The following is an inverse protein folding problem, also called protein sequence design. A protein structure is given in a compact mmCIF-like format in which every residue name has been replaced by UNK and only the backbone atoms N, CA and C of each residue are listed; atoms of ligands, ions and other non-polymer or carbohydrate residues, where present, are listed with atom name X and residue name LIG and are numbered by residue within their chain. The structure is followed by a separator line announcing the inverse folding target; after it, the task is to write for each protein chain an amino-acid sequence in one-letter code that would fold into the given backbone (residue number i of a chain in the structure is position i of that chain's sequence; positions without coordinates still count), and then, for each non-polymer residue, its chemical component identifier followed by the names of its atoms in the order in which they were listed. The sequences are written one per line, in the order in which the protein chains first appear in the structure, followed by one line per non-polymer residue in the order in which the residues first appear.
data_IF_183711221801
#
_entry.id   IF_183711221801
#
_cell.length_a   1.000
_cell.length_b   1.000
_cell.length_c   1.000
_cell.angle_alpha   90.00
_cell.angle_beta   90.00
_cell.angle_gamma   90.00
#
_symmetry.space_group_name_H-M   'P 1'
#
loop_
_entity.id
_entity.type
_entity.pdbx_description
1 polymer ?
#
# COMPACT_ATOMS: atom_id res chain seq x y z
N UNK A 1 -9.35 -22.11 -19.72
CA UNK A 1 -9.86 -21.08 -20.78
C UNK A 1 -8.32 -20.43 -21.63
N UNK A 2 -8.47 -20.38 -22.55
CA UNK A 2 -7.52 -20.22 -23.43
C UNK A 2 -6.60 -19.05 -23.17
N UNK A 3 -5.34 -18.98 -23.44
CA UNK A 3 -4.30 -17.17 -22.41
C UNK A 3 -3.94 -16.73 -23.94
N UNK A 4 -5.43 -16.75 -24.90
CA UNK A 4 -5.45 -16.00 -26.53
C UNK A 4 -6.22 -14.77 -26.12
N UNK A 5 -5.59 -13.37 -26.66
CA UNK A 5 -6.23 -11.89 -26.87
C UNK A 5 -5.86 -10.95 -26.18
N UNK A 6 -4.76 -11.05 -25.16
CA UNK A 6 -4.88 -9.69 -24.63
C UNK A 6 -3.84 -9.29 -24.75
N UNK A 7 -3.49 -9.44 -26.25
CA UNK A 7 -2.06 -8.96 -26.83
C UNK A 7 -1.83 -7.26 -27.28
N UNK A 8 -3.39 -6.85 -27.64
CA UNK A 8 -4.15 -5.77 -28.22
C UNK A 8 -4.89 -4.56 -27.57
N UNK A 9 -4.74 -4.17 -26.55
CA UNK A 9 -5.13 -3.26 -25.44
C UNK A 9 -4.40 -2.51 -25.37
N UNK A 10 -4.26 -1.39 -26.09
CA UNK A 10 -3.10 -0.14 -26.01
C UNK A 10 -3.66 0.49 -24.63
N UNK A 11 -2.92 0.30 -23.34
CA UNK A 11 -3.60 0.29 -22.26
C UNK A 11 -3.11 1.81 -21.99
N UNK A 12 -3.68 2.81 -22.68
CA UNK A 12 -3.48 4.23 -22.76
C UNK A 12 -2.54 4.76 -21.30
N UNK A 13 -1.58 5.75 -21.27
CA UNK A 13 -0.83 5.88 -20.19
C UNK A 13 -1.72 7.17 -19.54
N UNK A 14 -2.56 7.16 -18.23
CA UNK A 14 -2.88 8.21 -17.60
C UNK A 14 -2.10 9.33 -17.29
N UNK A 15 -3.07 10.35 -17.78
CA UNK A 15 -2.42 11.77 -17.94
C UNK A 15 -1.04 12.17 -16.97
N UNK A 16 -1.50 12.05 -16.13
CA UNK A 16 -0.78 12.19 -14.91
C UNK A 16 0.24 11.40 -14.35
N UNK A 17 0.56 10.40 -15.55
CA UNK A 17 1.86 9.10 -15.19
C UNK A 17 2.37 9.83 -16.03
N UNK A 18 3.87 9.45 -15.33
CA UNK A 18 5.30 10.24 -15.99
C UNK A 18 5.81 8.39 -16.91
N UNK A 19 6.12 8.53 -18.09
CA UNK A 19 6.39 7.48 -19.41
C UNK A 19 7.91 7.99 -19.25
N UNK A 20 8.72 6.58 -19.70
CA UNK A 20 9.77 6.17 -20.43
C UNK A 20 10.23 4.75 -20.98
N UNK A 21 10.85 4.94 -21.25
CA UNK A 21 11.05 3.59 -22.80
C UNK A 21 11.18 2.34 -21.25
N UNK A 22 11.97 2.79 -20.60
CA UNK A 22 12.34 1.21 -19.52
C UNK A 22 11.58 0.90 -19.12
N UNK A 23 10.33 2.00 -18.17
CA UNK A 23 9.25 1.70 -17.64
C UNK A 23 7.97 0.90 -18.34
N UNK A 24 7.91 1.46 -19.51
CA UNK A 24 7.00 0.67 -20.67
C UNK A 24 7.75 -0.58 -20.85
N UNK A 25 8.37 -0.97 -20.97
CA UNK A 25 9.14 -2.25 -20.93
C UNK A 25 9.16 -3.05 -19.84
N UNK A 26 9.21 -2.48 -18.51
CA UNK A 26 9.06 -3.45 -17.38
C UNK A 26 7.26 -3.66 -17.11
N UNK A 27 6.71 -2.49 -17.57
CA UNK A 27 5.18 -2.86 -17.13
C UNK A 27 4.87 -3.94 -18.46
N UNK A 28 5.49 -3.41 -19.36
CA UNK A 28 4.69 -4.99 -20.63
C UNK A 28 5.54 -6.07 -20.36
N UNK A 29 6.35 -6.39 -19.57
CA UNK A 29 7.04 -7.38 -19.00
C UNK A 29 6.28 -8.43 -18.08
N UNK A 30 5.74 -7.02 -17.12
CA UNK A 30 4.76 -7.82 -15.90
C UNK A 30 3.60 -8.54 -15.77
N UNK A 31 2.51 -8.00 -17.41
CA UNK A 31 1.51 -8.39 -17.47
C UNK A 31 0.88 -8.41 -17.01
N UNK A 32 0.05 -9.74 -16.51
CA UNK A 32 -1.16 -10.52 -15.57
C UNK A 32 -0.26 -10.89 -14.05
N UNK A 33 0.98 -10.81 -14.04
CA UNK A 33 1.63 -11.41 -12.94
C UNK A 33 1.22 -11.37 -11.36
N UNK A 34 0.94 -12.26 -10.78
CA UNK A 34 0.51 -12.21 -9.54
C UNK A 34 -1.08 -12.11 -9.40
N UNK A 35 -1.35 -11.93 -10.78
CA UNK A 35 -3.22 -12.03 -10.68
C UNK A 35 -3.78 -13.53 -10.61
N UNK A 36 -4.72 -13.50 -9.34
CA UNK A 36 -5.64 -14.86 -9.14
C UNK A 36 -6.78 -14.51 -8.38
N UNK A 37 -7.49 -15.39 -8.69
CA UNK A 37 -9.13 -15.11 -7.91
C UNK A 37 -8.81 -15.77 -6.55
N UNK A 38 -9.69 -15.22 -5.36
CA UNK A 38 -9.29 -15.46 -4.34
C UNK A 38 -10.39 -15.19 -3.47
N UNK A 39 -10.71 -16.41 -2.66
CA UNK A 39 -12.06 -16.17 -1.63
C UNK A 39 -11.70 -15.93 -0.42
N UNK A 40 -12.79 -14.32 -0.15
CA UNK A 40 -12.53 -13.62 1.30
C UNK A 40 -13.63 -13.88 1.98
N UNK A 41 -13.42 -14.22 3.37
CA UNK A 41 -14.46 -13.87 4.35
C UNK A 41 -13.94 -12.18 5.22
N UNK A 42 -15.02 -11.41 4.64
CA UNK A 42 -14.64 -10.47 5.78
C UNK A 42 -16.12 -9.55 6.32
N UNK A 43 -16.48 -9.30 7.42
CA UNK A 43 -17.13 -8.52 7.74
C UNK A 43 -18.16 -9.97 7.50
N UNK A 44 -18.49 -11.07 8.06
CA UNK A 44 -19.44 -12.02 7.71
C UNK A 44 -20.01 -12.22 6.56
N UNK A 45 -19.07 -11.87 5.77
CA UNK A 45 -19.16 -12.06 4.33
C UNK A 45 -18.54 -12.82 3.34
N UNK A 46 -18.90 -14.34 2.98
CA UNK A 46 -17.90 -14.53 2.54
C UNK A 46 -17.84 -14.02 0.62
N UNK A 47 -17.33 -13.53 0.04
CA UNK A 47 -16.81 -13.03 -1.27
C UNK A 47 -15.44 -13.78 -2.26
N UNK A 48 -15.90 -13.99 -3.75
CA UNK A 48 -14.61 -14.60 -4.47
C UNK A 48 -14.18 -13.06 -5.09
N UNK A 49 -13.05 -12.50 -5.04
CA UNK A 49 -12.75 -11.52 -5.67
C UNK A 49 -11.06 -11.58 -6.78
N UNK A 50 -11.05 -10.66 -7.44
CA UNK A 50 -9.71 -10.64 -8.14
C UNK A 50 -8.21 -10.20 -7.64
N UNK A 51 -7.41 -11.28 -6.94
CA UNK A 51 -6.52 -10.49 -6.19
C UNK A 51 -5.27 -9.97 -6.80
N UNK A 52 -4.68 -8.82 -6.97
CA UNK A 52 -3.88 -8.05 -7.55
C UNK A 52 -2.65 -8.41 -6.76
N UNK A 53 -1.73 -9.11 -6.12
CA UNK A 53 -0.54 -9.21 -5.30
C UNK A 53 0.18 -7.86 -5.54
N UNK A 54 0.91 -7.82 -4.65
CA UNK A 54 1.93 -6.75 -4.55
C UNK A 54 3.59 -7.57 -3.89
N UNK A 55 4.52 -6.88 -4.39
CA UNK A 55 5.86 -7.10 -3.83
C UNK A 55 6.05 -6.70 -2.05
N UNK A 56 6.54 -8.29 -1.64
CA UNK A 56 6.21 -8.35 0.03
C UNK A 56 7.79 -7.20 -0.03
N UNK A 57 7.53 -6.54 1.17
CA UNK A 57 8.80 -5.67 1.62
C UNK A 57 9.90 -6.59 1.98
N UNK A 58 11.66 -6.22 1.51
CA UNK A 58 12.69 -7.47 1.79
C UNK A 58 12.90 -7.40 3.22
N UNK A 59 12.78 -8.46 4.01
CA UNK A 59 13.01 -8.36 5.73
C UNK A 59 14.31 -7.71 5.88
N UNK A 60 15.15 -8.10 5.08
CA UNK A 60 17.10 -7.44 5.42
C UNK A 60 17.08 -5.82 5.48
N UNK A 61 15.78 -5.23 4.94
CA UNK A 61 15.97 -3.66 4.72
C UNK A 61 15.74 -3.08 6.49
N UNK A 62 14.17 -3.97 6.67
CA UNK A 62 13.88 -3.85 8.13
C UNK A 62 14.97 -4.25 9.12
N UNK A 63 15.69 -5.19 9.21
CA UNK A 63 16.86 -5.32 9.99
C UNK A 63 17.80 -4.78 10.12
N UNK A 64 18.32 -4.18 8.97
CA UNK A 64 19.16 -2.87 8.95
C UNK A 64 19.03 -1.54 9.17
N UNK A 65 17.56 -1.44 9.38
CA UNK A 65 16.79 -0.56 9.91
C UNK A 65 17.14 -0.66 11.23
N UNK A 66 16.60 -1.89 12.04
CA UNK A 66 16.55 -2.10 13.49
C UNK A 66 18.03 -2.09 13.34
N UNK A 67 19.50 -2.51 13.41
CA UNK A 67 20.75 -2.56 13.51
C UNK A 67 21.05 -0.89 13.78
N UNK A 68 20.84 0.14 12.48
CA UNK A 68 21.12 1.38 12.61
C UNK A 68 20.38 2.10 13.40
N UNK A 69 18.73 1.67 13.58
CA UNK A 69 18.36 2.70 14.52
C UNK A 69 18.68 2.39 16.26
N UNK A 70 19.21 1.47 16.48
CA UNK A 70 20.13 1.04 18.11
C UNK A 70 21.13 1.44 18.16
N UNK A 71 21.88 1.50 17.15
CA UNK A 71 23.07 2.08 16.89
C UNK A 71 23.06 4.12 16.88
N UNK A 72 21.70 4.45 16.51
CA UNK A 72 21.62 5.88 16.93
C UNK A 72 21.33 6.15 18.16
N UNK A 73 20.13 4.87 18.99
CA UNK A 73 19.76 5.49 20.10
C UNK A 73 21.14 4.86 20.94
N UNK A 74 21.89 4.64 21.19
CA UNK A 74 23.24 4.09 21.85
C UNK A 74 24.02 4.98 21.77
N UNK A 75 24.37 5.58 20.55
CA UNK A 75 25.29 6.53 20.70
C UNK A 75 24.49 7.60 21.25
N UNK A 76 22.87 8.09 20.85
CA UNK A 76 22.40 9.09 21.13
C UNK A 76 22.09 9.11 23.17
N UNK A 77 21.99 7.76 23.62
CA UNK A 77 22.33 7.63 25.00
C UNK A 77 23.76 7.83 26.04
N UNK A 78 24.26 7.25 25.10
CA UNK A 78 25.98 7.56 25.57
C UNK A 78 26.44 9.07 25.58
N UNK A 79 25.78 9.89 24.38
CA UNK A 79 26.64 11.48 24.31
C UNK A 79 25.52 11.65 25.08
N UNK A 80 24.50 11.70 25.83
CA UNK A 80 23.37 11.93 26.68
C UNK A 80 23.96 11.85 28.26
N UNK A 81 24.35 10.85 28.53
CA UNK A 81 25.28 10.51 29.97
C UNK A 81 26.44 11.66 30.12
N UNK A 82 27.23 11.43 28.57
CA UNK A 82 28.06 12.73 28.73
C UNK A 82 28.47 13.55 29.00
N UNK A 83 26.69 13.72 28.10
CA UNK A 83 26.50 15.58 28.48
C UNK A 83 26.05 16.41 30.14
N UNK A 84 25.40 15.24 30.99
CA UNK A 84 25.39 15.47 32.20
C UNK A 84 25.98 15.27 33.17
N UNK A 85 27.08 14.27 32.63
CA UNK A 85 28.33 14.75 33.66
C UNK A 85 29.35 15.84 33.49
N UNK A 86 29.44 16.03 31.92
CA UNK A 86 30.41 17.13 31.68
C UNK A 86 29.17 18.63 31.54
N UNK A 87 28.17 18.43 31.97
CA UNK A 87 27.16 19.83 32.42
C UNK A 87 27.68 20.39 30.71
N UNK A 88 27.73 19.80 29.77
CA UNK A 88 27.60 20.17 28.26
C UNK A 88 26.67 20.25 27.13
N UNK A 89 25.84 21.55 26.86
CA UNK A 89 25.10 21.49 25.91
C UNK A 89 24.85 20.95 24.71
N UNK A 90 26.18 20.61 24.25
CA UNK A 90 26.29 20.45 22.89
C UNK A 90 25.98 18.90 22.86
N UNK A 91 26.01 17.84 23.71
CA UNK A 91 25.64 16.32 23.77
C UNK A 91 23.71 16.40 23.76
N UNK A 92 23.17 17.42 24.63
CA UNK A 92 21.94 17.24 25.14
C UNK A 92 21.07 18.09 23.91
N UNK A 93 21.66 18.54 22.49
CA UNK A 93 21.83 18.99 21.48
C UNK A 93 21.69 17.42 20.41
N UNK A 94 22.54 16.32 20.57
CA UNK A 94 22.68 15.61 19.71
C UNK A 94 21.45 14.58 20.19
N UNK A 95 20.87 14.63 21.39
CA UNK A 95 19.64 14.07 21.54
C UNK A 95 18.74 14.28 20.52
N UNK A 96 18.31 15.55 21.13
CA UNK A 96 17.07 16.22 20.07
C UNK A 96 17.37 16.07 18.74
N UNK A 97 18.53 16.00 17.80
CA UNK A 97 18.56 15.65 16.38
C UNK A 97 18.85 14.20 16.37
N UNK A 98 19.27 13.43 16.76
CA UNK A 98 19.86 11.83 16.65
C UNK A 98 18.45 10.86 16.88
N UNK A 99 18.18 11.37 17.93
CA UNK A 99 17.41 10.35 18.93
C UNK A 99 16.08 10.08 18.27
N UNK A 100 15.27 11.42 17.80
CA UNK A 100 14.88 11.24 16.43
C UNK A 100 14.22 10.12 15.71
N UNK A 101 15.24 10.19 14.89
CA UNK A 101 15.95 9.40 13.62
C UNK A 101 16.34 8.13 13.96
N UNK A 102 16.84 7.69 15.65
CA UNK A 102 17.05 6.41 15.84
C UNK A 102 15.09 5.95 15.84
N UNK A 103 14.60 6.78 16.39
CA UNK A 103 13.29 6.04 16.24
C UNK A 103 12.52 5.72 14.99
N UNK A 104 12.44 6.50 14.26
CA UNK A 104 12.13 6.66 13.16
C UNK A 104 12.25 5.45 12.45
N UNK A 105 14.23 5.01 12.49
CA UNK A 105 14.80 3.93 11.83
C UNK A 105 13.79 2.53 12.46
N UNK A 106 13.90 2.46 13.70
CA UNK A 106 13.33 1.71 14.68
C UNK A 106 11.58 0.96 14.40
N UNK A 107 10.78 1.77 13.90
CA UNK A 107 9.87 2.22 13.61
C UNK A 107 9.84 1.69 12.02
N UNK A 108 10.09 2.25 11.32
CA UNK A 108 10.52 1.62 9.91
C UNK A 108 10.84 0.31 9.97
N UNK A 109 11.87 -0.38 10.96
CA UNK A 109 11.95 -1.21 11.04
C UNK A 109 11.03 -2.50 11.54
N UNK A 110 9.99 -1.57 12.56
CA UNK A 110 8.92 -2.89 13.18
C UNK A 110 8.27 -3.33 12.09
N UNK A 111 7.64 -2.00 11.22
CA UNK A 111 6.65 -2.07 9.90
C UNK A 111 7.25 -3.33 9.29
N UNK A 112 8.31 -2.92 8.95
CA UNK A 112 9.07 -4.01 7.56
C UNK A 112 8.97 -5.60 8.27
N UNK A 113 9.51 -5.78 9.49
CA UNK A 113 9.61 -7.16 9.97
C UNK A 113 7.87 -7.66 10.96
N UNK A 114 7.09 -6.42 11.01
CA UNK A 114 5.40 -7.29 11.52
C UNK A 114 4.98 -8.26 10.52
N UNK A 115 5.52 -7.95 9.09
CA UNK A 115 4.84 -8.86 8.05
C UNK A 115 4.77 -10.42 7.70
N UNK A 116 3.83 -11.06 7.55
CA UNK A 116 3.89 -12.77 8.10
C UNK A 116 4.18 -13.40 6.61
N UNK A 117 5.20 -14.30 6.91
CA UNK A 117 5.46 -15.17 5.82
C UNK A 117 4.60 -15.75 4.89
N UNK A 118 3.84 -16.20 5.25
CA UNK A 118 2.36 -16.51 4.83
C UNK A 118 1.54 -16.33 3.89
N UNK A 119 1.32 -14.30 4.11
CA UNK A 119 0.74 -13.15 4.09
C UNK A 119 1.44 -12.99 2.58
N UNK A 120 0.50 -12.81 1.06
CA UNK A 120 0.64 -11.96 0.74
C UNK A 120 0.00 -10.61 0.55
N UNK A 121 0.67 -9.63 0.56
CA UNK A 121 -0.03 -8.18 0.30
C UNK A 121 -0.73 -7.90 -1.33
N UNK A 122 -1.39 -7.20 -1.21
CA UNK A 122 -2.19 -6.86 -2.51
C UNK A 122 -3.66 -6.22 -1.85
N UNK A 123 -4.11 -5.41 -3.33
CA UNK A 123 -5.51 -5.33 -3.58
C UNK A 123 -6.59 -6.59 -4.01
N UNK A 124 -7.29 -6.73 -3.01
CA UNK A 124 -8.48 -7.66 -3.39
C UNK A 124 -10.14 -7.17 -4.49
N UNK A 125 -10.26 -7.26 -5.40
CA UNK A 125 -11.61 -6.50 -5.73
C UNK A 125 -12.76 -7.16 -5.94
N UNK A 126 -13.88 -7.13 -4.84
CA UNK A 126 -14.78 -7.95 -5.30
C UNK A 126 -16.34 -7.22 -5.37
N UNK A 127 -17.37 -7.51 -6.05
CA UNK A 127 -18.50 -7.47 -5.93
C UNK A 127 -19.22 -6.00 -5.57
N UNK A 128 -18.63 -5.89 -3.85
CA UNK A 128 -19.23 -5.08 -2.89
C UNK A 128 -17.65 -4.13 -2.28
N UNK A 129 -17.05 -4.56 -2.93
CA UNK A 129 -15.90 -3.68 -2.12
C UNK A 129 -14.70 -3.64 -2.59
N UNK A 130 -13.34 -2.35 -2.58
CA UNK A 130 -12.01 -2.89 -2.51
C UNK A 130 -11.89 -2.81 -1.39
N UNK A 131 -10.86 -4.28 -1.38
CA UNK A 131 -10.16 -4.62 0.05
C UNK A 131 -8.42 -4.37 -0.22
N UNK A 132 -7.70 -3.72 0.81
CA UNK A 132 -6.59 -3.82 0.58
C UNK A 132 -5.91 -4.59 1.53
N UNK A 133 -5.27 -5.98 1.28
CA UNK A 133 -4.56 -6.63 2.28
C UNK A 133 -2.77 -6.17 2.84
N UNK A 134 -2.44 -6.00 3.60
CA UNK A 134 -1.07 -5.29 4.63
C UNK A 134 -0.41 -6.54 4.54
N UNK A 135 0.56 -6.10 4.95
CA UNK A 135 1.96 -7.41 5.08
C UNK A 135 1.84 -8.16 6.14
N UNK A 136 1.29 -7.80 7.48
CA UNK A 136 0.53 -8.58 8.47
C UNK A 136 -0.56 -9.37 8.37
N UNK A 137 -1.41 -9.10 7.25
CA UNK A 137 -2.69 -9.46 6.87
C UNK A 137 -3.98 -8.83 7.55
N UNK A 138 -3.42 -7.60 8.02
CA UNK A 138 -4.49 -6.32 8.02
C UNK A 138 -5.39 -6.76 6.76
N UNK A 139 -6.99 -6.35 6.92
CA UNK A 139 -7.34 -5.78 5.54
C UNK A 139 -8.15 -4.80 5.75
N UNK A 140 -7.93 -3.95 4.99
CA UNK A 140 -8.57 -2.53 5.09
C UNK A 140 -9.93 -2.69 3.72
N UNK A 141 -10.72 -2.16 3.79
CA UNK A 141 -12.06 -2.07 3.15
C UNK A 141 -12.54 -0.79 2.72
N UNK A 142 -13.08 -0.94 1.50
CA UNK A 142 -13.86 0.66 0.55
C UNK A 142 -14.53 -0.27 -0.18
N UNK A 143 -15.80 0.16 0.55
CA UNK A 143 -17.13 0.02 -0.53
C UNK A 143 -16.83 0.25 -1.33
N UNK A 144 -17.49 0.38 -2.51
CA UNK A 144 -17.63 0.47 -3.80
C UNK A 144 -18.49 1.84 -4.08
N UNK A 145 -19.56 1.85 -3.45
CA UNK A 145 -20.07 3.20 -3.06
C UNK A 145 -19.92 4.13 -2.53
N UNK A 146 -18.69 4.45 -1.36
CA UNK A 146 -17.93 5.33 -1.09
C UNK A 146 -16.62 5.41 -1.88
N UNK A 147 -16.40 5.00 -3.16
CA UNK A 147 -15.26 5.06 -3.72
C UNK A 147 -15.58 6.39 -4.38
N UNK A 148 -14.74 7.67 -4.55
CA UNK A 148 -15.18 8.72 -4.74
C UNK A 148 -14.29 9.17 -6.45
N UNK A 149 -13.25 8.54 -6.35
CA UNK A 149 -12.14 8.40 -7.45
C UNK A 149 -11.15 7.43 -7.62
N UNK A 150 -10.77 7.36 -8.60
CA UNK A 150 -9.42 6.66 -9.03
C UNK A 150 -8.72 7.64 -10.19
N UNK A 151 -7.13 7.97 -8.96
CA UNK A 151 -6.96 8.65 -9.79
C UNK A 151 -5.06 8.12 -10.29
N UNK A 152 -4.79 8.85 -11.61
CA UNK A 152 -3.14 8.68 -11.32
C UNK A 152 -2.32 9.92 -10.53
N UNK A 153 -1.37 9.43 -9.77
CA UNK A 153 -0.73 10.50 -9.61
C UNK A 153 0.69 10.03 -9.36
N UNK A 154 1.62 11.25 -9.33
CA UNK A 154 3.22 11.41 -9.00
C UNK A 154 3.78 11.40 -7.78
N UNK A 155 4.58 10.43 -7.44
CA UNK A 155 5.12 11.01 -5.94
C UNK A 155 6.27 11.31 -6.67
N UNK A 156 7.04 12.43 -6.28
CA UNK A 156 8.55 12.66 -6.63
C UNK A 156 9.30 12.52 -5.49
N UNK A 157 10.07 11.50 -5.36
CA UNK A 157 11.01 11.42 -4.55
C UNK A 157 12.62 12.24 -4.47
N UNK A 158 12.82 12.93 -4.23
CA UNK A 158 14.37 14.05 -4.35
C UNK A 158 13.95 14.31 -5.79
N UNK A 159 15.64 14.93 -6.57
CA UNK A 159 15.65 15.66 -7.61
C UNK A 159 14.97 15.00 -8.76
N UNK A 160 15.24 13.92 -9.66
CA UNK A 160 15.52 13.34 -10.14
C UNK A 160 14.25 11.75 -10.29
N UNK A 161 14.03 11.31 -9.34
CA UNK A 161 13.19 10.01 -8.68
C UNK A 161 11.77 10.24 -8.93
N UNK A 162 10.83 9.59 -9.58
CA UNK A 162 9.60 9.25 -9.26
C UNK A 162 8.91 8.27 -8.95
N UNK A 163 7.69 8.06 -8.58
CA UNK A 163 6.97 7.08 -7.84
C UNK A 163 5.55 7.48 -8.75
N UNK A 164 4.89 6.34 -9.93
CA UNK A 164 3.59 6.30 -10.85
C UNK A 164 2.84 5.67 -9.13
N UNK A 165 1.93 6.49 -8.86
CA UNK A 165 0.83 6.03 -7.89
C UNK A 165 -0.51 5.70 -8.67
N UNK A 166 -1.32 4.71 -7.99
CA UNK A 166 -3.05 4.67 -7.85
C UNK A 166 -3.33 5.22 -6.46
N UNK A 167 -4.02 5.99 -6.47
CA UNK A 167 -4.69 6.62 -5.41
C UNK A 167 -6.43 6.14 -6.16
N UNK A 168 -6.39 5.85 -5.07
CA UNK A 168 -7.87 5.42 -4.76
C UNK A 168 -8.67 6.44 -3.57
N UNK A 169 -9.43 7.42 -3.66
CA UNK A 169 -10.16 8.20 -2.54
C UNK A 169 -11.52 7.85 -2.68
N UNK A 170 -11.61 7.86 -0.92
CA UNK A 170 -13.02 7.81 -0.69
C UNK A 170 -13.73 8.56 0.12
N UNK A 171 -14.94 8.44 -0.11
CA UNK A 171 -15.66 9.65 1.34
C UNK A 171 -15.83 8.86 2.42
N UNK A 172 -15.03 9.54 3.71
CA UNK A 172 -15.21 9.50 4.66
C UNK A 172 -16.13 8.99 5.84
N UNK A 173 -16.65 7.87 5.14
CA UNK A 173 -18.06 7.02 5.99
C UNK A 173 -17.50 6.20 7.31
N UNK A 174 -17.95 5.85 7.62
CA UNK A 174 -17.98 5.71 9.47
C UNK A 174 -16.91 4.14 9.35
N UNK A 175 -17.89 3.47 8.25
CA UNK A 175 -18.06 1.83 7.98
C UNK A 175 -16.27 2.10 7.84
N UNK A 176 -16.00 2.87 6.33
CA UNK A 176 -14.48 3.11 6.12
C UNK A 176 -13.46 3.20 6.91
N UNK A 177 -13.76 3.89 7.90
CA UNK A 177 -12.86 4.27 9.32
C UNK A 177 -12.98 3.36 10.09
N UNK A 178 -13.99 2.10 10.27
CA UNK A 178 -13.58 1.20 10.91
C UNK A 178 -12.89 0.17 10.83
N UNK A 179 -12.68 0.02 9.40
CA UNK A 179 -11.64 -0.81 8.87
C UNK A 179 -10.07 -0.05 8.91
N UNK A 180 -10.12 1.10 9.08
CA UNK A 180 -8.53 1.79 9.02
C UNK A 180 -8.02 1.56 10.42
N UNK A 181 -6.59 0.78 10.92
CA UNK A 181 -6.10 1.22 11.70
C UNK A 181 -5.89 2.58 13.25
N UNK A 182 -6.56 2.48 14.13
CA UNK A 182 -6.75 3.68 14.62
C UNK A 182 -5.87 4.56 14.83
N UNK A 183 -4.47 4.28 14.43
CA UNK A 183 -3.20 5.46 14.33
C UNK A 183 -3.74 5.78 12.86
N UNK A 184 -3.69 5.20 12.20
CA UNK A 184 -3.80 6.03 10.58
C UNK A 184 -5.19 6.53 10.35
N UNK A 185 -6.07 6.31 11.35
CA UNK A 185 -7.54 7.20 10.89
C UNK A 185 -7.28 8.36 11.85
N UNK A 186 -6.52 8.42 12.59
CA UNK A 186 -5.94 9.96 13.63
C UNK A 186 -5.28 10.62 12.18
N UNK A 187 -4.35 10.14 11.73
CA UNK A 187 -3.33 10.79 11.00
C UNK A 187 -3.86 11.19 9.41
N UNK A 188 -5.04 10.08 8.89
CA UNK A 188 -5.57 10.74 7.72
C UNK A 188 -6.72 11.74 8.28
N UNK A 189 -7.43 12.19 9.33
CA UNK A 189 -8.20 12.74 9.50
C UNK A 189 -7.37 14.55 10.02
N UNK A 190 -5.99 14.46 10.17
CA UNK A 190 -5.03 15.68 10.43
C UNK A 190 -4.38 16.01 8.95
N UNK A 191 -5.23 15.45 7.90
CA UNK A 191 -4.55 15.95 6.98
C UNK A 191 -5.11 16.36 5.66
N UNK A 192 -6.01 15.68 5.78
CA UNK A 192 -7.29 16.24 4.59
C UNK A 192 -7.03 15.40 3.58
N UNK A 193 -6.52 14.51 3.45
CA UNK A 193 -5.90 13.69 2.35
C UNK A 193 -7.19 12.70 1.97
N UNK A 194 -7.93 12.91 1.11
CA UNK A 194 -9.15 11.94 0.79
C UNK A 194 -8.66 10.77 0.03
N UNK A 195 -7.38 10.79 -0.68
CA UNK A 195 -6.77 9.23 -0.80
C UNK A 195 -6.27 8.67 0.24
N UNK A 196 -7.50 7.73 0.64
CA UNK A 196 -7.37 6.53 1.78
C UNK A 196 -6.37 5.34 1.48
N UNK A 197 -5.95 5.42 0.17
CA UNK A 197 -5.21 3.95 -0.38
C UNK A 197 -4.17 4.72 -1.49
N UNK A 198 -3.08 4.32 -1.42
CA UNK A 198 -2.05 5.09 -2.36
C UNK A 198 -0.85 4.05 -2.29
N UNK A 199 -1.34 3.13 -3.63
CA UNK A 199 -0.50 1.93 -4.64
C UNK A 199 0.63 2.73 -5.30
N UNK A 200 1.62 2.17 -5.03
CA UNK A 200 3.07 2.13 -5.96
C UNK A 200 2.79 1.43 -7.18
N UNK A 201 3.25 1.49 -7.95
CA UNK A 201 3.48 0.86 -9.57
C UNK A 201 4.78 0.08 -9.13
N UNK A 202 5.71 0.36 -8.92
CA UNK A 202 6.59 -0.45 -8.33
C UNK A 202 6.37 -1.94 -6.99
N UNK A 203 4.88 -1.73 -6.11
CA UNK A 203 4.73 -2.59 -5.68
C UNK A 203 3.79 -3.45 -6.49
N UNK A 204 3.32 -3.35 -7.06
CA UNK A 204 2.17 -4.14 -7.98
C UNK A 204 3.36 -5.38 -9.10
N UNK A 205 2.86 -6.90 -9.10
CA UNK A 205 3.61 -7.87 -9.15
C UNK A 205 3.14 -7.43 -10.86
N UNK A 206 1.97 -7.65 -11.16
CA UNK A 206 1.38 -7.24 -12.33
C UNK A 206 1.42 -5.82 -13.07
N UNK A 207 1.31 -5.65 -14.78
CA UNK A 207 0.78 -4.41 -15.08
C UNK A 207 -0.11 -3.49 -14.59
N UNK A 208 0.94 -2.01 -13.89
CA UNK A 208 -0.08 -1.43 -12.98
C UNK A 208 -1.10 -0.44 -14.03
N UNK A 209 -0.57 -0.36 -15.29
CA UNK A 209 -1.89 0.40 -16.40
C UNK A 209 -3.01 -0.70 -16.45
N UNK A 210 -2.92 -1.79 -16.53
CA UNK A 210 -4.18 -2.45 -16.58
C UNK A 210 -4.78 -2.30 -15.12
N UNK A 211 -3.94 -2.57 -13.96
CA UNK A 211 -4.58 -2.38 -12.81
C UNK A 211 -5.59 -1.20 -12.45
N UNK A 212 -5.03 0.09 -13.41
CA UNK A 212 -5.64 1.04 -12.96
C UNK A 212 -6.60 1.15 -13.56
N UNK A 213 -6.65 0.94 -14.92
CA UNK A 213 -7.43 0.70 -15.80
C UNK A 213 -8.75 -0.31 -15.59
N UNK A 214 -8.14 -1.56 -14.98
CA UNK A 214 -9.63 -2.44 -14.24
C UNK A 214 -10.19 -1.78 -13.25
N UNK A 215 -9.41 -0.92 -12.59
CA UNK A 215 -10.18 -0.19 -11.66
C UNK A 215 -10.66 0.70 -11.57
N UNK A 216 -10.38 1.71 -12.64
CA UNK A 216 -11.52 2.66 -13.30
C UNK A 216 -12.65 2.41 -13.90
N UNK A 217 -12.66 0.70 -14.58
CA UNK A 217 -13.69 0.26 -15.17
C UNK A 217 -14.47 -0.39 -14.80
N UNK A 218 -14.08 -0.48 -13.66
CA UNK A 218 -14.96 -1.21 -12.41
C UNK A 218 -15.90 0.06 -11.96
N UNK A 219 -15.41 0.94 -11.28
CA UNK A 219 -15.63 2.22 -10.88
C UNK A 219 -16.76 2.76 -11.95
N UNK A 220 -16.31 2.92 -13.19
CA UNK A 220 -17.18 3.46 -14.17
C UNK A 220 -18.77 2.26 -14.31
N UNK A 221 -18.46 1.15 -14.21
CA UNK A 221 -19.68 0.14 -14.77
C UNK A 221 -19.71 -0.35 -13.56
N UNK A 222 -20.71 -0.24 -12.66
CA UNK A 222 -21.10 -0.99 -11.48
C UNK A 222 -22.08 -2.16 -11.79
N UNK A 223 -22.47 -2.44 -12.71
CA UNK A 223 -23.48 -3.64 -13.17
C UNK A 223 -22.37 -5.04 -13.37
N UNK A 224 -21.09 -4.80 -14.01
CA UNK A 224 -19.79 -5.38 -14.20
C UNK A 224 -19.10 -5.96 -12.76
N UNK A 225 -19.56 -5.53 -11.95
CA UNK A 225 -18.58 -5.67 -11.01
C UNK A 225 -19.10 -7.25 -10.23
N UNK A 226 -20.28 -7.83 -10.83
CA UNK A 226 -20.98 -8.88 -10.69
C UNK A 226 -19.85 -10.25 -11.16
N UNK A 227 -19.27 -9.60 -12.17
CA UNK A 227 -18.69 -10.43 -13.25
C UNK A 227 -16.93 -10.65 -12.03
N UNK A 228 -16.62 -9.94 -11.42
CA UNK A 228 -15.38 -10.34 -10.57
C UNK A 228 -14.92 -11.39 -9.79
N UNK A 229 -16.58 -11.92 -9.81
CA UNK A 229 -16.17 -13.40 -8.89
C UNK A 229 -17.50 -13.59 -7.99
N UNK A 230 -18.20 -14.21 -7.90
CA UNK A 230 -19.31 -14.23 -6.78
C UNK A 230 -19.59 -13.82 -4.76
N UNK A 231 -20.18 -13.61 -4.64
CA UNK A 231 -20.66 -13.13 -3.19
C UNK A 231 -21.78 -14.40 -2.97
N UNK A 232 -21.32 -14.92 -1.56
CA UNK A 232 -22.66 -16.08 -1.05
C UNK A 232 -22.39 -15.33 0.41
N UNK A 233 -23.57 -15.52 1.13
CA UNK A 233 -23.78 -15.38 2.60
C UNK A 233 -23.01 -17.06 3.41
N UNK A 234 -22.21 -16.27 4.10
CA UNK A 234 -21.59 -17.43 5.59
C UNK A 234 -22.42 -18.74 5.87
N UNK A 235 -23.77 -18.14 5.76
CA UNK A 235 -24.84 -19.05 6.70
C UNK A 235 -25.78 -20.03 5.73
N UNK A 236 -25.27 -20.34 5.16
CA UNK A 236 -26.12 -21.36 4.30
C UNK A 236 -25.49 -22.77 3.90
N UNK A 237 -25.44 -23.01 5.17
CA UNK A 237 -24.94 -24.79 5.04
C UNK A 237 -25.91 -25.46 5.93
#
# INVERSE_FOLDING_TARGET
MSGENALGAEHSWPDRWRWDAKRERDYRRRGWAGVRVEDIEHDGLRESGLFLAMSKPRKVFGVLAAVLGMLLLAATGANAVSAVVERTWFGLGALVVVGPLGVVALLSAYLNLRGRRDVVPGLLLTPTRILFRDNAGEVFAIPWRDVAGIEARILKQGGSSYLNLIAIEAHPTAEVWESVNPALRRLARKRDDRALLKVQDKALLMNPLIAYHLLRHYLANPEQRRDICRAAPVDQH
#
